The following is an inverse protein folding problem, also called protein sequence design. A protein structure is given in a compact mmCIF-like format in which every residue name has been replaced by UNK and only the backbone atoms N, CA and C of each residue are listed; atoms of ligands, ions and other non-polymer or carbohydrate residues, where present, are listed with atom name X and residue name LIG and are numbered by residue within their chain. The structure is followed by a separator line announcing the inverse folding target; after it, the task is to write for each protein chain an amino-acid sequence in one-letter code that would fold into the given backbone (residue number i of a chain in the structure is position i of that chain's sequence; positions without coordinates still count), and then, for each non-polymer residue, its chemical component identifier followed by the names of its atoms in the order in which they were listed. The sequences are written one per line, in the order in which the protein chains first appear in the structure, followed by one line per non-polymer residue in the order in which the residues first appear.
data_IF_076269763047
#
_entry.id   IF_076269763047
#
_cell.length_a   1.000
_cell.length_b   1.000
_cell.length_c   1.000
_cell.angle_alpha   90.00
_cell.angle_beta   90.00
_cell.angle_gamma   90.00
#
_symmetry.space_group_name_H-M   'P 1'
#
loop_
_entity.id
_entity.type
_entity.pdbx_description
1 polymer ?
#
# COMPACT_ATOMS: atom_id res chain seq x y z
N UNK A 1 -11.89 -53.10 -48.64
CA UNK A 1 -12.19 -52.00 -49.15
C UNK A 1 -12.28 -51.56 -47.58
N UNK A 2 -11.71 -49.78 -47.92
CA UNK A 2 -10.97 -49.19 -46.44
C UNK A 2 -11.82 -48.52 -45.68
N UNK A 3 -12.11 -48.64 -44.76
CA UNK A 3 -13.22 -47.62 -43.93
C UNK A 3 -12.32 -46.56 -43.19
N UNK A 4 -11.68 -45.15 -43.69
CA UNK A 4 -11.39 -44.44 -42.82
C UNK A 4 -12.91 -43.27 -42.40
N UNK A 5 -12.31 -43.15 -40.79
CA UNK A 5 -12.94 -42.44 -40.40
C UNK A 5 -12.47 -42.12 -39.22
N UNK A 6 -12.20 -40.64 -39.21
CA UNK A 6 -11.61 -39.45 -38.77
C UNK A 6 -11.85 -39.22 -37.24
N UNK A 7 -10.91 -39.43 -36.59
CA UNK A 7 -10.74 -38.77 -35.23
C UNK A 7 -10.92 -37.51 -34.95
N UNK A 8 -12.20 -36.68 -34.56
CA UNK A 8 -12.17 -35.44 -34.50
C UNK A 8 -11.40 -35.25 -32.44
N UNK A 9 -10.21 -34.59 -32.71
CA UNK A 9 -9.56 -34.22 -31.62
C UNK A 9 -10.43 -32.74 -31.52
N UNK A 10 -11.17 -32.58 -30.34
CA UNK A 10 -11.76 -31.50 -30.19
C UNK A 10 -10.57 -30.66 -29.45
N UNK A 11 -9.93 -29.85 -29.98
CA UNK A 11 -9.18 -28.96 -28.92
C UNK A 11 -10.17 -27.38 -28.42
N UNK A 12 -10.35 -27.76 -27.20
CA UNK A 12 -11.14 -27.31 -26.14
C UNK A 12 -9.94 -25.81 -25.76
N UNK A 13 -9.67 -25.08 -26.70
CA UNK A 13 -9.65 -23.79 -26.14
C UNK A 13 -10.02 -23.15 -25.16
N UNK A 14 -9.56 -23.03 -23.82
CA UNK A 14 -10.07 -22.42 -22.85
C UNK A 14 -9.42 -21.31 -22.47
N UNK A 15 -9.58 -19.93 -23.12
CA UNK A 15 -9.58 -18.81 -22.92
C UNK A 15 -9.40 -18.41 -21.88
N UNK A 16 -8.38 -18.62 -20.88
CA UNK A 16 -8.49 -17.52 -19.50
C UNK A 16 -8.93 -16.69 -19.48
N UNK A 17 -10.37 -16.06 -18.93
CA UNK A 17 -10.34 -14.67 -18.98
C UNK A 17 -9.84 -14.02 -17.32
N UNK A 18 -8.33 -13.86 -17.38
CA UNK A 18 -7.72 -12.95 -16.04
C UNK A 18 -8.31 -11.86 -16.06
N UNK A 19 -9.42 -11.81 -15.04
CA UNK A 19 -9.98 -10.67 -14.73
C UNK A 19 -8.95 -9.49 -13.64
N UNK A 20 -8.22 -8.79 -14.55
CA UNK A 20 -7.65 -8.30 -13.96
C UNK A 20 -8.16 -7.08 -12.83
N UNK A 21 -8.57 -7.53 -11.47
CA UNK A 21 -8.89 -6.72 -10.28
C UNK A 21 -7.99 -5.08 -10.69
N UNK A 22 -8.77 -4.43 -11.36
CA UNK A 22 -8.15 -3.02 -11.61
C UNK A 22 -8.75 -2.44 -10.11
N UNK A 23 -7.98 -1.93 -9.04
CA UNK A 23 -7.82 -0.95 -7.97
C UNK A 23 -9.18 -0.09 -8.05
N UNK A 24 -9.68 0.47 -7.27
CA UNK A 24 -10.40 1.45 -7.64
C UNK A 24 -9.31 2.99 -7.91
N UNK A 25 -9.87 3.48 -8.87
CA UNK A 25 -9.33 4.86 -9.21
C UNK A 25 -9.13 5.69 -7.56
N UNK A 26 -8.10 6.23 -7.17
CA UNK A 26 -8.31 7.15 -6.15
C UNK A 26 -9.30 8.42 -6.22
N UNK A 27 -9.93 8.74 -5.26
CA UNK A 27 -10.56 9.90 -6.08
C UNK A 27 -10.71 11.10 -4.97
N UNK A 28 -10.78 12.19 -4.66
CA UNK A 28 -10.55 13.53 -4.20
C UNK A 28 -10.46 13.23 -2.57
N UNK A 29 -11.74 12.67 -2.37
CA UNK A 29 -11.81 12.23 -0.78
C UNK A 29 -10.70 11.81 -0.05
N UNK A 30 -10.31 10.85 -1.08
CA UNK A 30 -9.13 9.90 -0.20
C UNK A 30 -7.56 10.92 -0.20
N UNK A 31 -7.62 11.98 -0.50
CA UNK A 31 -6.66 13.19 0.19
C UNK A 31 -6.94 13.43 1.23
N UNK A 32 -8.13 13.60 2.11
CA UNK A 32 -8.16 14.09 3.44
C UNK A 32 -8.10 13.48 4.21
N UNK A 33 -7.38 11.71 4.26
CA UNK A 33 -6.62 11.11 5.03
C UNK A 33 -7.31 11.05 6.07
N UNK A 34 -8.34 10.68 6.38
CA UNK A 34 -9.47 10.29 7.17
C UNK A 34 -9.17 8.78 7.99
N UNK A 35 -8.90 8.40 7.04
CA UNK A 35 -8.72 6.40 7.34
C UNK A 35 -6.99 6.35 6.69
N UNK A 36 -6.70 4.65 7.58
CA UNK A 36 -5.28 3.93 6.91
C UNK A 36 -5.76 3.63 5.55
N UNK A 37 -6.80 3.35 5.18
CA UNK A 37 -7.31 3.18 4.25
C UNK A 37 -7.01 3.89 2.84
N UNK A 38 -7.41 5.43 3.33
CA UNK A 38 -7.19 6.77 2.16
C UNK A 38 -6.04 6.41 2.24
N UNK A 39 -5.09 6.59 3.16
CA UNK A 39 -3.64 6.57 2.93
C UNK A 39 -3.47 5.60 2.07
N UNK A 40 -3.73 4.30 2.26
CA UNK A 40 -3.13 3.09 0.80
C UNK A 40 -3.60 3.46 -0.34
N UNK A 41 -4.58 4.10 -0.53
CA UNK A 41 -5.18 4.13 -2.37
C UNK A 41 -4.59 5.27 -2.86
N UNK A 42 -3.85 6.70 -1.84
CA UNK A 42 -3.01 6.92 -2.39
C UNK A 42 -1.57 7.16 -2.72
N UNK A 43 -1.57 6.07 -1.59
CA UNK A 43 0.16 5.28 -1.87
C UNK A 43 -0.01 4.69 -2.49
N UNK A 44 -0.96 3.40 -3.10
CA UNK A 44 -0.78 2.84 -3.94
C UNK A 44 -1.68 3.44 -5.38
N UNK A 45 -1.33 4.20 -5.69
CA UNK A 45 -2.23 4.82 -6.97
C UNK A 45 -0.85 4.08 -7.58
N UNK A 46 -1.49 3.47 -9.42
CA UNK A 46 -0.58 2.85 -10.53
C UNK A 46 0.04 4.28 -11.51
N UNK A 47 1.56 4.27 -11.57
CA UNK A 47 2.39 5.37 -12.41
C UNK A 47 1.21 5.34 -13.72
N UNK A 48 0.21 4.60 -13.86
CA UNK A 48 -0.43 5.30 -15.16
C UNK A 48 -1.89 5.43 -15.26
N UNK A 49 -1.99 5.76 -14.01
CA UNK A 49 -3.30 6.88 -13.48
C UNK A 49 -2.88 8.05 -13.86
N UNK A 50 -3.66 8.85 -14.06
CA UNK A 50 -3.79 10.55 -14.24
C UNK A 50 -3.47 11.26 -12.92
N UNK A 51 -4.01 10.40 -11.48
CA UNK A 51 -3.59 11.08 -10.27
C UNK A 51 -1.91 11.00 -9.97
N UNK A 52 -1.65 10.29 -10.52
CA UNK A 52 0.16 9.61 -10.14
C UNK A 52 0.74 10.60 -9.14
N UNK A 53 0.77 11.72 -10.27
CA UNK A 53 1.82 12.63 -9.92
C UNK A 53 1.61 12.65 -8.28
N UNK A 54 0.27 13.09 -8.31
CA UNK A 54 -0.06 14.46 -7.54
C UNK A 54 -0.29 13.35 -6.17
N UNK A 55 -0.56 12.66 -6.01
CA UNK A 55 -1.02 11.00 -5.25
C UNK A 55 0.98 10.42 -4.82
N UNK A 56 1.63 10.24 -5.63
CA UNK A 56 3.03 10.00 -5.19
C UNK A 56 3.72 11.03 -4.49
N UNK A 57 3.27 12.95 -4.86
CA UNK A 57 3.98 13.67 -3.53
C UNK A 57 3.07 13.65 -2.76
N UNK A 58 1.80 13.19 -2.59
CA UNK A 58 0.96 13.28 -1.20
C UNK A 58 1.68 12.28 -0.28
N UNK A 59 1.80 11.33 -0.72
CA UNK A 59 2.30 10.05 -0.31
C UNK A 59 3.71 10.31 0.45
N UNK A 60 4.20 10.72 -0.43
CA UNK A 60 5.71 10.98 0.27
C UNK A 60 5.82 11.93 1.20
N UNK A 61 5.13 13.21 0.82
CA UNK A 61 5.00 14.13 2.36
C UNK A 61 4.34 13.65 3.36
N UNK A 62 2.89 12.94 3.69
CA UNK A 62 2.69 12.25 4.66
C UNK A 62 3.48 11.43 5.28
N UNK A 63 4.30 10.44 4.56
CA UNK A 63 5.60 9.60 5.45
C UNK A 63 6.38 10.73 5.98
N UNK A 64 6.61 11.58 5.34
CA UNK A 64 7.71 12.50 6.03
C UNK A 64 7.72 13.56 6.81
N UNK A 65 6.13 13.89 6.67
CA UNK A 65 5.84 14.69 8.07
C UNK A 65 5.44 13.99 9.43
N UNK A 66 5.01 12.70 9.06
CA UNK A 66 4.92 11.28 9.94
C UNK A 66 5.74 11.19 11.14
N UNK A 67 6.95 11.21 9.80
CA UNK A 67 8.46 10.81 10.34
C UNK A 67 9.35 11.78 11.20
N UNK A 68 8.50 12.84 10.91
CA UNK A 68 9.66 14.16 10.99
C UNK A 68 8.83 14.33 12.53
N UNK A 69 7.56 14.54 12.23
CA UNK A 69 7.19 14.70 14.25
C UNK A 69 7.33 13.91 15.25
N UNK A 70 7.17 12.40 14.17
CA UNK A 70 7.84 11.59 15.41
C UNK A 70 9.31 11.51 16.07
N UNK A 71 9.92 11.78 15.51
CA UNK A 71 11.62 12.42 15.96
C UNK A 71 11.26 13.37 16.67
N UNK A 72 11.11 14.56 16.47
CA UNK A 72 10.80 15.65 17.58
C UNK A 72 10.12 15.85 18.26
N UNK A 73 9.15 14.66 18.58
CA UNK A 73 8.34 14.82 20.20
C UNK A 73 8.85 13.51 20.68
N UNK A 74 9.73 12.35 20.24
CA UNK A 74 10.79 10.98 20.92
C UNK A 74 11.87 11.76 21.32
N UNK A 75 12.86 12.70 20.24
CA UNK A 75 14.40 13.15 20.83
C UNK A 75 14.58 14.07 22.28
N UNK A 76 13.32 14.96 22.40
CA UNK A 76 13.43 15.68 23.91
C UNK A 76 13.21 14.20 24.70
N UNK A 77 13.41 13.49 24.84
CA UNK A 77 12.91 12.42 25.56
C UNK A 77 11.41 12.72 26.32
N UNK A 78 10.79 13.56 25.83
CA UNK A 78 9.40 13.38 26.51
C UNK A 78 8.23 12.29 26.30
N UNK A 79 8.58 11.18 24.98
CA UNK A 79 7.73 10.53 24.43
C UNK A 79 8.70 9.14 24.14
N UNK A 80 8.30 8.20 24.41
CA UNK A 80 8.82 6.77 23.92
C UNK A 80 8.52 7.03 22.19
N UNK A 81 9.77 6.72 21.80
CA UNK A 81 10.32 6.13 20.46
C UNK A 81 9.49 5.27 19.84
N UNK A 82 8.44 5.28 18.86
CA UNK A 82 7.80 3.76 18.45
C UNK A 82 8.32 3.13 17.28
N UNK A 83 9.21 3.94 16.24
CA UNK A 83 9.75 3.77 15.13
C UNK A 83 11.62 4.07 15.34
N UNK A 84 12.20 2.54 15.05
CA UNK A 84 13.06 2.65 14.97
C UNK A 84 14.19 2.26 13.73
N UNK A 85 14.19 3.04 12.83
CA UNK A 85 14.76 2.97 11.72
C UNK A 85 15.91 3.36 11.32
N UNK A 86 17.01 2.43 10.84
CA UNK A 86 18.20 2.75 10.15
C UNK A 86 18.49 3.76 9.89
N UNK A 87 19.83 4.61 9.97
CA UNK A 87 19.97 6.21 9.18
C UNK A 87 19.73 6.05 8.17
N UNK A 88 20.31 5.00 6.90
CA UNK A 88 20.11 4.15 5.94
C UNK A 88 18.58 4.60 5.26
N UNK A 89 17.77 4.33 5.97
CA UNK A 89 16.63 4.33 5.38
C UNK A 89 15.80 5.39 4.89
N UNK A 90 14.94 5.50 3.62
CA UNK A 90 14.64 6.63 3.31
C UNK A 90 12.64 6.59 3.29
N UNK A 91 12.20 7.82 2.41
CA UNK A 91 10.98 8.10 2.51
C UNK A 91 10.30 6.59 1.85
N UNK A 92 11.05 6.63 0.56
CA UNK A 92 10.95 5.66 -0.65
C UNK A 92 10.78 3.96 0.39
N UNK A 93 11.55 3.61 1.50
CA UNK A 93 12.03 2.23 1.88
C UNK A 93 10.40 2.36 2.95
N UNK A 94 10.05 3.53 3.85
CA UNK A 94 8.80 3.75 4.34
C UNK A 94 8.01 3.70 3.28
N UNK A 95 7.76 3.77 2.38
CA UNK A 95 6.47 4.29 1.86
C UNK A 95 6.26 2.03 0.95
N UNK A 96 7.09 1.73 0.97
CA UNK A 96 7.29 0.07 0.52
C UNK A 96 7.14 -0.62 1.89
N UNK A 97 7.24 -0.10 2.96
CA UNK A 97 6.62 -0.37 4.33
C UNK A 97 5.02 -0.67 4.17
N UNK A 98 4.70 0.74 4.05
CA UNK A 98 3.29 1.00 4.03
C UNK A 98 2.35 0.02 3.54
N UNK A 99 3.01 -0.15 2.18
CA UNK A 99 1.89 -0.72 1.29
C UNK A 99 1.71 -1.75 1.00
N UNK A 100 3.44 -2.40 1.79
CA UNK A 100 3.37 -4.12 2.37
C UNK A 100 1.95 -4.54 3.26
N UNK A 101 2.43 -3.77 4.27
CA UNK A 101 1.58 -3.75 5.21
C UNK A 101 0.22 -3.80 5.44
N UNK A 102 -0.17 -2.75 4.71
CA UNK A 102 -1.49 -2.13 4.28
C UNK A 102 -2.25 -2.90 3.57
N UNK A 103 -1.74 -3.51 2.47
CA UNK A 103 -1.90 -4.65 1.28
C UNK A 103 -2.30 -6.01 2.20
N UNK A 104 -1.39 -6.72 2.90
CA UNK A 104 -1.31 -7.64 4.08
C UNK A 104 -2.74 -7.42 5.37
N UNK A 105 -2.97 -6.23 5.43
CA UNK A 105 -4.32 -6.44 6.35
C UNK A 105 -5.12 -5.52 6.05
N UNK A 106 -5.18 -5.49 4.39
CA UNK A 106 -6.43 -4.33 3.53
C UNK A 106 -8.07 -5.16 4.14
N UNK A 107 -8.37 -6.31 4.47
CA UNK A 107 -9.80 -7.04 5.27
C UNK A 107 -9.50 -6.98 6.75
N UNK A 108 -8.86 -6.49 7.21
CA UNK A 108 -8.93 -5.74 8.89
C UNK A 108 -9.38 -4.14 8.72
N UNK A 109 -10.39 -4.44 9.14
CA UNK A 109 -11.58 -3.08 9.19
C UNK A 109 -11.38 -1.99 10.09
N UNK A 110 -11.13 -3.31 11.34
CA UNK A 110 -10.69 -1.79 12.77
C UNK A 110 -9.56 -0.88 12.30
N UNK A 111 -8.31 -1.33 11.21
CA UNK A 111 -6.76 -1.26 11.47
C UNK A 111 -7.02 0.18 10.42
N UNK A 112 -7.42 -1.00 9.12
CA UNK A 112 -8.05 -0.04 7.73
C UNK A 112 -8.98 1.97 8.42
N UNK A 113 -9.98 1.75 8.89
CA UNK A 113 -10.50 2.62 9.65
C UNK A 113 -10.16 3.66 10.53
N UNK A 114 -8.63 3.37 11.15
CA UNK A 114 -7.89 4.24 11.84
C UNK A 114 -7.58 5.46 11.43
N UNK A 115 -6.79 6.17 11.55
CA UNK A 115 -6.00 7.68 11.52
C UNK A 115 -5.12 7.36 10.44
N UNK A 116 -5.11 7.59 9.37
CA UNK A 116 -3.72 7.04 8.85
C UNK A 116 -2.21 7.17 9.26
N UNK A 117 -2.00 8.37 10.40
CA UNK A 117 -0.61 8.18 11.03
C UNK A 117 -0.77 6.84 12.13
N UNK A 118 -1.77 6.24 12.58
CA UNK A 118 -1.32 5.18 13.48
C UNK A 118 -1.29 3.90 12.61
N UNK A 119 -2.00 3.55 11.59
CA UNK A 119 -1.72 2.67 10.25
C UNK A 119 -0.39 3.00 9.74
N UNK A 120 0.13 4.33 9.32
CA UNK A 120 1.97 4.32 9.39
C UNK A 120 2.30 3.82 10.13
N UNK A 121 2.37 4.71 11.37
CA UNK A 121 3.16 4.55 12.46
C UNK A 121 3.42 2.47 13.09
N UNK A 122 2.18 2.16 12.70
CA UNK A 122 2.19 0.41 12.94
C UNK A 122 2.96 0.01 11.93
N UNK A 123 2.91 -0.06 10.88
CA UNK A 123 3.55 -0.92 9.62
C UNK A 123 5.21 -0.49 10.19
N UNK A 124 5.47 0.69 10.17
CA UNK A 124 6.94 1.31 10.23
C UNK A 124 7.49 0.42 11.78
N UNK A 125 6.93 0.82 12.57
CA UNK A 125 7.14 -0.02 13.86
C UNK A 125 7.09 -1.53 13.82
N UNK A 126 6.47 -2.24 13.11
CA UNK A 126 6.28 -3.65 13.11
C UNK A 126 7.55 -4.02 11.69
N UNK A 127 8.10 -3.26 11.28
CA UNK A 127 9.48 -3.40 10.08
C UNK A 127 11.01 -2.92 11.06
N UNK A 128 10.30 -1.92 11.90
CA UNK A 128 11.33 -1.64 12.49
C UNK A 128 11.49 -1.41 13.61
N UNK A 129 11.33 -2.27 14.78
CA UNK A 129 10.84 -2.12 16.03
C UNK A 129 12.42 -1.82 17.08
N UNK A 130 11.45 -0.85 18.24
CA UNK A 130 12.54 -0.27 19.23
C UNK A 130 12.90 -0.95 20.34
N UNK A 131 14.31 -1.51 20.42
CA UNK A 131 14.89 -2.62 21.25
C UNK A 131 15.63 -1.23 22.25
#
# INVERSE_FOLDING_TARGET
MKTLLAGCIALAATAGLSLSVQAAPVADEDFNFDTTSDLYQVCATPSDAPEYLVASFSCRAFIEATVQYHDAVSDQKRLKRLICYPKTATIADGRQVFLAWAKANKDNQTWMNEQPVVGLVRALAAKYPCR
#
